data_IF_089187568571
#
_entry.id   IF_089187568571
#
_cell.length_a   1.000
_cell.length_b   1.000
_cell.length_c   1.000
_cell.angle_alpha   90.00
_cell.angle_beta   90.00
_cell.angle_gamma   90.00
#
_symmetry.space_group_name_H-M   'P 1'
#
loop_
_entity.id
_entity.type
_entity.pdbx_description
1 polymer ?
#
# COMPACT_ATOMS: atom_id res chain seq x y z
N UNK A 1 -17.79 -17.34 -2.78
CA UNK A 1 -17.71 -16.36 -3.20
C UNK A 1 -18.23 -15.25 -2.23
N UNK A 2 -19.03 -14.76 -1.21
CA UNK A 2 -19.03 -14.32 -0.27
C UNK A 2 -17.80 -13.88 0.87
N UNK A 3 -17.22 -14.61 1.04
CA UNK A 3 -15.88 -13.94 1.81
C UNK A 3 -14.69 -13.73 0.54
N UNK A 4 -14.24 -14.07 -0.30
CA UNK A 4 -13.76 -13.14 -1.28
C UNK A 4 -14.22 -11.35 -1.35
N UNK A 5 -15.84 -11.22 -1.71
CA UNK A 5 -16.14 -10.14 -1.77
C UNK A 5 -15.95 -9.32 -0.37
N UNK A 6 -15.91 -10.30 0.56
CA UNK A 6 -15.93 -9.47 1.77
C UNK A 6 -14.19 -8.88 2.11
N UNK A 7 -13.25 -9.94 1.37
CA UNK A 7 -11.74 -9.52 1.24
C UNK A 7 -11.55 -8.44 0.82
N UNK A 8 -12.25 -8.20 -0.78
CA UNK A 8 -11.59 -7.42 -1.82
C UNK A 8 -12.19 -6.24 -0.94
N UNK A 9 -13.50 -6.12 -0.43
CA UNK A 9 -13.58 -4.76 0.07
C UNK A 9 -12.98 -4.51 1.41
N UNK A 10 -13.24 -4.99 1.94
CA UNK A 10 -11.83 -4.36 3.27
C UNK A 10 -10.30 -4.52 2.94
N UNK A 11 -9.86 -4.70 1.72
CA UNK A 11 -8.72 -4.49 1.21
C UNK A 11 -8.61 -3.34 -0.12
N UNK A 12 -9.57 -2.44 -0.69
CA UNK A 12 -10.41 -1.49 -0.94
C UNK A 12 -9.75 0.06 0.27
N UNK A 13 -10.34 -0.50 0.84
CA UNK A 13 -10.36 0.35 2.48
C UNK A 13 -9.34 0.52 2.42
N UNK A 14 -8.59 -0.32 3.24
CA UNK A 14 -7.38 -0.35 3.75
C UNK A 14 -6.50 0.03 2.93
N UNK A 15 -6.49 -0.48 1.48
CA UNK A 15 -5.39 0.38 0.42
C UNK A 15 -6.04 2.03 0.11
N UNK A 16 -7.22 2.06 0.42
CA UNK A 16 -7.15 3.80 0.35
C UNK A 16 -6.42 4.43 1.49
N UNK A 17 -6.86 3.98 2.62
CA UNK A 17 -5.81 5.07 3.96
C UNK A 17 -4.20 4.70 3.23
N UNK A 18 -3.80 3.71 3.30
CA UNK A 18 -2.77 3.14 2.86
C UNK A 18 -1.97 3.93 1.33
N UNK A 19 -2.89 3.84 0.44
CA UNK A 19 -2.53 4.73 -0.36
C UNK A 19 -2.29 6.26 0.04
N UNK A 20 -2.96 7.29 0.52
CA UNK A 20 -3.07 8.27 1.26
C UNK A 20 -1.38 8.42 1.90
N UNK A 21 -1.18 7.92 2.85
CA UNK A 21 0.13 7.54 3.67
C UNK A 21 1.55 7.81 2.46
N UNK A 22 1.39 6.92 1.37
CA UNK A 22 2.37 6.51 0.47
C UNK A 22 2.15 7.57 -0.39
N UNK A 23 1.04 8.27 -0.96
CA UNK A 23 1.27 9.53 -1.73
C UNK A 23 1.85 10.91 -0.76
N UNK A 24 2.00 10.98 0.32
CA UNK A 24 2.47 12.05 1.24
C UNK A 24 4.21 11.53 1.62
N UNK A 25 4.10 10.01 1.88
CA UNK A 25 5.41 9.39 1.71
C UNK A 25 6.00 9.70 1.05
N UNK A 26 5.84 9.25 -0.28
CA UNK A 26 6.42 9.43 -1.78
C UNK A 26 6.34 10.95 -1.91
N UNK A 27 5.92 11.91 -1.82
CA UNK A 27 6.11 13.29 -2.18
C UNK A 27 7.39 13.71 -1.33
N UNK A 28 7.23 13.42 -0.17
CA UNK A 28 8.56 13.80 0.41
C UNK A 28 9.48 13.00 0.21
N UNK A 29 9.68 12.05 -0.13
CA UNK A 29 10.57 11.61 -0.69
C UNK A 29 11.63 12.04 -2.03
N UNK A 30 9.93 12.64 -3.10
CA UNK A 30 10.40 13.05 -4.12
C UNK A 30 10.89 14.73 -4.11
N UNK A 31 10.82 15.23 -3.39
CA UNK A 31 11.87 16.69 -2.78
C UNK A 31 13.20 15.95 -2.43
N UNK A 32 13.44 15.18 -1.91
CA UNK A 32 15.12 14.96 -1.56
C UNK A 32 15.86 14.73 -2.57
N UNK A 33 15.08 13.92 -3.54
CA UNK A 33 15.90 13.65 -5.37
C UNK A 33 15.52 14.56 -6.11
N UNK A 34 14.22 15.27 -5.58
CA UNK A 34 14.37 16.79 -7.01
C UNK A 34 15.17 16.85 -7.83
N UNK A 35 16.86 17.24 -7.63
CA UNK A 35 17.58 17.61 -8.31
C UNK A 35 18.14 16.62 -9.21
N UNK A 36 18.17 15.47 -8.60
CA UNK A 36 18.36 14.10 -9.45
C UNK A 36 17.48 13.95 -10.32
N UNK A 37 16.45 13.59 -10.06
CA UNK A 37 15.00 13.50 -10.79
C UNK A 37 15.11 14.94 -12.16
N UNK A 38 15.50 16.49 -12.18
CA UNK A 38 15.69 17.18 -12.51
C UNK A 38 16.64 17.35 -13.29
N UNK A 39 18.00 16.67 -13.13
CA UNK A 39 18.87 16.54 -14.05
C UNK A 39 18.75 15.12 -15.03
N UNK A 40 18.38 14.04 -14.54
CA UNK A 40 17.68 12.41 -15.50
C UNK A 40 16.87 13.31 -16.43
N UNK A 41 15.72 14.19 -16.31
CA UNK A 41 14.92 14.79 -17.30
C UNK A 41 15.37 15.79 -17.87
N UNK A 42 16.26 16.61 -17.69
CA UNK A 42 17.33 17.34 -18.49
C UNK A 42 18.16 16.86 -19.88
N UNK A 43 18.64 15.51 -19.23
CA UNK A 43 19.37 14.76 -20.11
C UNK A 43 18.36 14.18 -21.11
N UNK A 44 17.36 13.57 -20.84
CA UNK A 44 15.89 12.71 -21.32
C UNK A 44 15.29 13.90 -22.56
N UNK A 45 14.96 14.93 -22.16
CA UNK A 45 14.45 15.76 -22.76
C UNK A 45 15.21 15.87 -24.21
N UNK A 46 14.11 15.71 -25.33
CA UNK A 46 14.72 16.67 -27.01
C UNK A 46 14.95 17.75 -26.72
N UNK A 47 16.40 17.87 -27.97
CA UNK A 47 16.83 19.11 -28.35
C UNK A 47 15.23 20.08 -28.96
N UNK A 48 15.11 20.95 -28.60
CA UNK A 48 13.62 21.54 -28.78
C UNK A 48 12.31 21.59 -28.33
N UNK A 49 12.56 21.00 -27.49
CA UNK A 49 11.02 19.94 -26.51
C UNK A 49 10.31 21.70 -26.38
N UNK A 50 8.88 21.14 -26.35
CA UNK A 50 7.98 22.62 -26.40
C UNK A 50 7.27 22.46 -24.72
N UNK A 51 7.90 20.70 -24.04
CA UNK A 51 7.75 20.80 -22.94
C UNK A 51 9.07 21.11 -22.07
N UNK A 52 9.04 22.16 -20.63
CA UNK A 52 10.12 22.80 -20.13
C UNK A 52 10.58 21.51 -18.61
N UNK A 53 11.55 21.71 -18.62
CA UNK A 53 12.23 20.58 -17.32
C UNK A 53 10.99 20.57 -15.95
N UNK A 54 10.66 22.19 -15.97
CA UNK A 54 9.56 22.35 -14.70
C UNK A 54 8.09 21.81 -14.77
N UNK A 55 7.88 21.81 -15.99
CA UNK A 55 6.15 20.85 -16.30
C UNK A 55 6.55 19.67 -16.33
N UNK A 56 7.72 18.73 -16.83
CA UNK A 56 8.00 17.57 -16.98
C UNK A 56 8.11 17.13 -15.41
N UNK A 57 8.88 17.78 -14.30
CA UNK A 57 9.04 16.96 -13.06
C UNK A 57 7.45 17.85 -12.75
N UNK A 58 6.92 18.66 -13.34
CA UNK A 58 5.40 18.41 -12.27
C UNK A 58 4.72 17.26 -12.64
N UNK A 59 4.64 17.33 -13.68
CA UNK A 59 4.27 16.35 -14.17
C UNK A 59 4.50 14.57 -13.50
N UNK A 60 5.86 14.51 -13.51
CA UNK A 60 6.47 13.07 -12.85
C UNK A 60 5.65 13.12 -12.13
N UNK A 61 5.71 14.40 -10.66
CA UNK A 61 5.06 14.07 -9.54
C UNK A 61 3.37 13.91 -9.27
N UNK A 62 2.77 14.62 -10.08
CA UNK A 62 1.48 14.01 -10.45
C UNK A 62 1.29 12.82 -10.73
N UNK A 63 2.11 12.34 -11.65
CA UNK A 63 1.87 10.66 -12.19
C UNK A 63 2.37 10.00 -11.07
N UNK A 64 3.54 10.20 -9.88
CA UNK A 64 3.76 8.94 -8.94
C UNK A 64 2.48 9.46 -7.92
N UNK A 65 2.21 10.32 -7.37
CA UNK A 65 1.55 10.83 -6.38
C UNK A 65 0.15 10.19 -6.33
N UNK A 66 -0.68 10.05 -8.17
CA UNK A 66 -1.86 9.64 -8.17
C UNK A 66 -2.04 8.56 -8.29
N UNK A 67 -0.77 8.22 -9.39
CA UNK A 67 -0.43 6.79 -9.88
C UNK A 67 -0.30 5.38 -8.43
N UNK A 68 0.18 6.21 -7.51
CA UNK A 68 0.76 5.32 -6.12
C UNK A 68 -0.48 5.19 -5.45
N UNK A 69 -1.67 6.82 -5.42
CA UNK A 69 -2.56 6.31 -5.23
C UNK A 69 -3.77 5.50 -5.36
N UNK A 70 -3.99 5.59 -6.83
CA UNK A 70 -5.29 4.57 -7.98
C UNK A 70 -4.36 3.03 -7.55
N UNK A 71 -3.28 2.90 -7.59
CA UNK A 71 -2.46 1.65 -7.82
C UNK A 71 -2.46 0.75 -6.50
N UNK A 72 -2.66 1.68 -5.20
CA UNK A 72 -2.83 1.09 -4.08
C UNK A 72 -3.97 0.68 -3.32
N UNK A 73 -5.09 0.58 -4.27
CA UNK A 73 -7.10 1.00 -4.02
C UNK A 73 -6.84 -0.34 -4.69
N UNK A 74 -6.51 -0.54 -6.15
CA UNK A 74 -6.28 -1.96 -7.03
C UNK A 74 -5.35 -3.08 -6.44
N UNK A 75 -4.18 -3.11 -6.14
CA UNK A 75 -3.24 -3.99 -5.19
C UNK A 75 -4.24 -4.32 -4.18
N UNK A 76 -4.48 -3.34 -2.87
CA UNK A 76 -5.17 -3.29 -2.05
C UNK A 76 -6.45 -4.41 -2.32
N UNK A 77 -7.09 -4.28 -3.19
CA UNK A 77 -8.24 -5.10 -3.59
C UNK A 77 -8.12 -6.41 -3.62
N UNK A 78 -6.99 -6.43 -4.52
CA UNK A 78 -6.28 -8.49 -5.05
C UNK A 78 -5.81 -8.92 -3.75
N UNK A 79 -4.59 -7.85 -2.60
CA UNK A 79 -4.15 -8.79 -1.76
C UNK A 79 -5.23 -8.93 -0.51
N UNK A 80 -6.15 -7.87 -0.60
CA UNK A 80 -7.79 -8.48 0.06
C UNK A 80 -8.35 -9.45 0.24
N UNK A 81 -8.45 -10.23 -1.93
CA UNK A 81 -8.93 -11.24 -1.49
C UNK A 81 -7.79 -12.34 -1.85
N UNK A 82 -6.62 -12.44 -1.62
CA UNK A 82 -5.32 -13.33 -1.05
C UNK A 82 -5.52 -13.11 0.79
N UNK A 83 -5.36 -12.63 1.11
CA UNK A 83 -5.97 -12.64 2.45
C UNK A 83 -7.26 -13.58 2.78
N UNK A 84 -8.02 -13.12 2.40
CA UNK A 84 -9.34 -14.20 2.10
C UNK A 84 -9.29 -15.42 1.75
N UNK A 85 -8.79 -15.67 0.71
CA UNK A 85 -8.26 -17.18 0.80
C UNK A 85 -6.99 -17.82 1.80
N UNK A 86 -6.93 -17.09 2.07
CA UNK A 86 -5.30 -17.53 3.00
C UNK A 86 -5.75 -17.63 4.28
N UNK A 87 -6.89 -16.69 5.25
CA UNK A 87 -6.81 -16.46 6.59
C UNK A 87 -7.35 -17.83 7.38
N UNK A 88 -8.23 -18.78 6.48
CA UNK A 88 -8.49 -19.94 7.42
C UNK A 88 -7.24 -21.25 7.38
N UNK A 89 -6.50 -20.78 6.91
CA UNK A 89 -5.45 -22.01 6.53
C UNK A 89 -4.63 -22.19 7.24
N UNK A 90 -4.39 -20.65 8.03
CA UNK A 90 -3.43 -20.25 8.49
C UNK A 90 -3.86 -19.14 9.81
N UNK A 91 -2.59 -20.14 11.37
CA UNK A 91 -2.87 -18.55 12.62
C UNK A 91 -4.32 -18.67 13.35
N UNK A 92 -5.18 -19.76 12.52
CA UNK A 92 -6.45 -20.20 13.07
C UNK A 92 -6.53 -19.58 14.88
N UNK A 93 -5.75 -19.76 15.62
CA UNK A 93 -5.80 -19.46 17.33
C UNK A 93 -5.75 -18.16 17.60
N UNK A 94 -5.26 -16.53 16.21
CA UNK A 94 -4.91 -15.70 16.68
C UNK A 94 -6.21 -14.61 16.22
N UNK A 95 -6.38 -13.36 16.66
CA UNK A 95 -7.58 -12.61 16.15
C UNK A 95 -7.17 -12.51 15.03
N UNK A 96 -8.14 -11.81 14.03
CA UNK A 96 -8.22 -11.33 12.33
C UNK A 96 -6.93 -10.12 12.53
N UNK A 97 -7.27 -9.35 13.18
CA UNK A 97 -6.57 -8.10 13.49
C UNK A 97 -4.62 -8.61 13.07
N UNK A 98 -4.42 -9.56 14.15
CA UNK A 98 -2.85 -10.13 14.47
C UNK A 98 -2.48 -10.74 12.88
N UNK A 99 -3.60 -11.22 12.51
CA UNK A 99 -3.19 -12.40 11.38
C UNK A 99 -3.03 -10.69 9.95
N UNK A 100 -4.03 -9.70 10.19
CA UNK A 100 -3.53 -8.89 9.36
C UNK A 100 -2.37 -8.33 9.96
N UNK A 101 -1.79 -7.70 10.60
CA UNK A 101 -0.25 -7.38 10.94
C UNK A 101 0.39 -8.32 10.40
N UNK A 102 0.81 -9.50 10.65
CA UNK A 102 1.45 -10.84 10.28
C UNK A 102 1.53 -10.73 8.84
N UNK A 103 0.68 -10.51 8.12
CA UNK A 103 0.32 -10.26 6.31
C UNK A 103 0.91 -8.81 6.26
N UNK A 104 0.80 -7.70 6.62
CA UNK A 104 1.75 -6.48 6.52
C UNK A 104 2.85 -6.62 6.32
N UNK A 105 2.76 -7.45 7.79
CA UNK A 105 4.71 -7.46 7.98
C UNK A 105 5.70 -8.21 6.49
N UNK A 106 4.67 -9.31 6.13
CA UNK A 106 5.14 -10.18 4.99
C UNK A 106 5.39 -9.33 3.52
N UNK A 107 4.11 -8.32 3.68
CA UNK A 107 3.82 -7.79 2.24
C UNK A 107 5.24 -6.53 2.61
N UNK A 108 5.38 -5.93 3.41
CA UNK A 108 6.80 -4.91 3.55
C UNK A 108 8.36 -5.86 3.22
N UNK A 109 7.86 -7.13 3.50
CA UNK A 109 9.66 -7.90 3.80
C UNK A 109 9.93 -8.04 2.07
N UNK A 110 8.37 -8.41 1.54
CA UNK A 110 8.24 -8.28 0.11
C UNK A 110 8.64 -7.36 -1.09
N UNK A 111 8.21 -6.14 -0.57
CA UNK A 111 8.43 -4.90 -0.51
C UNK A 111 10.09 -4.37 -0.89
N UNK A 112 10.29 -4.40 0.16
CA UNK A 112 12.24 -4.23 0.17
C UNK A 112 12.88 -5.33 -0.63
N UNK A 113 12.04 -6.40 -0.92
CA UNK A 113 12.98 -7.16 -1.72
C UNK A 113 12.91 -6.90 -3.45
N UNK A 114 12.09 -6.17 -3.61
CA UNK A 114 11.63 -5.80 -5.21
C UNK A 114 12.09 -4.11 -4.93
N UNK A 115 12.29 -3.68 -4.01
CA UNK A 115 13.46 -2.12 -3.88
C UNK A 115 14.56 -1.84 -3.60
N UNK A 116 15.42 -3.61 -4.10
CA UNK A 116 16.90 -3.61 -4.08
C UNK A 116 17.33 -3.29 -5.42
N UNK A 117 17.19 -2.48 -6.12
CA UNK A 117 17.80 -1.27 -7.41
C UNK A 117 18.01 0.16 -6.32
N UNK A 118 17.19 0.26 -5.68
CA UNK A 118 17.04 2.27 -5.12
C UNK A 118 18.12 2.46 -4.77
N UNK A 119 19.28 1.47 -4.65
CA UNK A 119 20.62 2.43 -3.66
C UNK A 119 21.04 3.32 -4.79
N UNK A 120 21.25 4.02 -5.47
CA UNK A 120 21.37 5.30 -6.27
C UNK A 120 20.80 5.98 -5.81
N UNK A 121 19.69 6.20 -4.84
CA UNK A 121 19.32 7.26 -4.45
C UNK A 121 19.84 7.59 -3.26
N UNK A 122 20.51 7.27 -2.73
CA UNK A 122 21.40 7.47 -1.11
C UNK A 122 20.87 7.07 0.06
N UNK A 123 21.15 7.08 0.83
CA UNK A 123 20.85 5.91 2.50
C UNK A 123 19.75 7.09 3.12
N UNK A 124 19.87 7.82 3.08
CA UNK A 124 18.67 8.95 3.21
C UNK A 124 17.29 7.90 3.02
N UNK A 125 17.05 8.34 1.20
CA UNK A 125 16.15 7.97 0.55
C UNK A 125 15.35 6.52 0.91
N UNK A 126 16.30 5.58 1.14
CA UNK A 126 16.16 4.33 1.45
C UNK A 126 15.63 4.16 2.59
N UNK A 127 16.39 4.64 3.74
CA UNK A 127 15.64 4.45 5.43
C UNK A 127 14.43 4.99 5.61
N UNK A 128 13.69 6.28 4.25
CA UNK A 128 13.26 6.81 4.76
C UNK A 128 12.36 6.13 4.24
N UNK A 129 11.96 5.32 2.94
CA UNK A 129 11.23 4.51 2.08
C UNK A 129 10.86 3.32 3.01
N UNK A 130 12.35 2.98 3.42
CA UNK A 130 11.33 1.54 4.27
C UNK A 130 10.93 1.84 5.28
N UNK A 131 10.94 2.72 6.01
CA UNK A 131 10.07 3.19 7.05
C UNK A 131 8.79 3.55 6.41
N UNK A 132 8.59 4.51 5.43
CA UNK A 132 7.01 4.84 5.22
C UNK A 132 6.60 3.40 4.52
N UNK A 133 7.12 2.57 3.75
CA UNK A 133 6.80 0.98 3.12
C UNK A 133 6.47 0.20 4.94
N UNK A 134 6.94 0.13 6.11
CA UNK A 134 6.80 -0.41 7.04
C UNK A 134 5.31 0.16 7.54
N UNK A 135 5.35 1.34 7.69
CA UNK A 135 3.92 2.21 8.44
C UNK A 135 2.89 1.86 7.78
N UNK A 136 3.29 2.18 6.02
CA UNK A 136 1.83 1.71 5.29
C UNK A 136 1.39 -0.02 5.53
N UNK A 137 2.12 -0.77 5.46
CA UNK A 137 2.13 -2.48 5.20
C UNK A 137 1.43 -2.35 6.51
N UNK A 138 2.28 -1.82 7.93
CA UNK A 138 1.34 -2.15 9.02
C UNK A 138 0.05 -1.94 8.99
N UNK A 139 -0.38 -0.76 8.74
CA UNK A 139 -1.75 0.12 8.54
C UNK A 139 -2.77 -0.81 7.82
N UNK A 140 -2.02 -1.10 6.42
CA UNK A 140 -2.83 -1.90 5.42
C UNK A 140 -3.26 -3.00 6.17
N UNK A 141 -2.21 -3.82 6.69
CA UNK A 141 -2.57 -5.19 7.40
C UNK A 141 -3.65 -4.91 8.97
N UNK A 142 -3.14 -3.70 9.47
CA UNK A 142 -4.55 -4.10 10.88
C UNK A 142 -5.41 -3.58 10.47
N UNK A 143 -6.08 -2.49 9.27
CA UNK A 143 -7.68 -2.54 8.77
C UNK A 143 -7.66 -3.18 7.75
N UNK A 144 -6.97 -3.71 6.97
CA UNK A 144 -7.52 -5.65 6.28
C UNK A 144 -8.23 -6.40 7.22
N UNK A 145 -7.36 -6.73 8.31
CA UNK A 145 -7.70 -7.61 9.38
C UNK A 145 -8.98 -7.14 10.28
N UNK A 146 -9.06 -5.97 10.77
CA UNK A 146 -10.12 -5.65 11.10
C UNK A 146 -11.50 -5.35 10.17
N UNK A 147 -11.44 -4.95 9.18
CA UNK A 147 -12.79 -4.61 8.33
C UNK A 147 -13.30 -5.75 7.75
N UNK A 148 -12.48 -6.85 7.82
CA UNK A 148 -12.57 -7.96 6.88
C UNK A 148 -13.22 -8.55 8.49
N UNK A 149 -12.63 -8.81 9.53
CA UNK A 149 -13.82 -8.93 10.76
C UNK A 149 -15.36 -8.19 10.80
N UNK A 150 -15.31 -6.96 10.51
CA UNK A 150 -16.12 -6.05 10.17
C UNK A 150 -17.69 -6.60 9.42
N UNK A 151 -16.76 -6.53 8.05
CA UNK A 151 -17.45 -7.39 6.70
C UNK A 151 -18.23 -8.65 7.00
N UNK A 152 -17.88 -9.48 8.01
CA UNK A 152 -18.66 -10.58 8.53
C UNK A 152 -19.45 -11.01 8.28
N UNK A 153 -20.54 -12.42 8.70
CA UNK A 153 -21.52 -12.13 9.12
C UNK A 153 -21.23 -12.14 10.54
N UNK A 154 -22.29 -11.10 11.59
CA UNK A 154 -22.09 -11.18 12.85
C UNK A 154 -22.46 -12.47 13.46
N UNK A 155 -22.12 -12.92 14.20
CA UNK A 155 -22.05 -13.80 15.06
C UNK A 155 -23.90 -13.59 15.44
N UNK A 156 -24.88 -14.60 15.71
CA UNK A 156 -26.40 -14.43 16.24
C UNK A 156 -26.14 -15.07 17.05
N UNK A 157 -26.31 -13.75 18.46
CA UNK A 157 -26.25 -14.36 19.50
C UNK A 157 -27.87 -15.78 19.82
N UNK A 158 -27.22 -16.94 20.36
CA UNK A 158 -28.37 -17.70 20.64
C UNK A 158 -29.70 -17.13 21.30
N UNK A 159 -30.89 -17.31 20.79
CA UNK A 159 -31.74 -16.56 21.62
C UNK A 159 -32.21 -17.31 22.76
N UNK A 160 -31.85 -16.43 24.09
CA UNK A 160 -32.25 -17.62 25.55
C UNK A 160 -33.79 -17.63 25.48
N UNK A 161 -34.26 -18.85 24.71
CA UNK A 161 -35.62 -19.00 24.95
C UNK A 161 -36.33 -20.62 24.30
N UNK A 162 -35.65 -21.53 24.94
CA UNK A 162 -36.46 -22.63 25.10
C UNK A 162 -35.68 -23.36 25.92
N UNK A 163 -36.43 -23.13 27.78
CA UNK A 163 -36.50 -23.93 28.63
C UNK A 163 -38.06 -24.31 29.21
#
# INVERSE_FOLDING_TARGET
>A
MAEYGRGAKAGVVAGLVCGVILAIGYYALFTLVQDTARRAIQDALPVGSVITVDQALAAALVLLVVGTFVGTIVVGAILGLVFAAAHNKYMQSKSLAMRGIVFGVILWIIGILFNIGSFSYGATYIGLSVLIGLIASLVYGYLLGTFFGRFGPKQQVPSPTAM
#
